data_IF_307694373608
#
_entry.id   IF_307694373608
#
_cell.length_a   1.000
_cell.length_b   1.000
_cell.length_c   1.000
_cell.angle_alpha   90.00
_cell.angle_beta   90.00
_cell.angle_gamma   90.00
#
_symmetry.space_group_name_H-M   'P 1'
#
loop_
_entity.id
_entity.type
_entity.pdbx_description
1 polymer ?
#
# COMPACT_ATOMS: atom_id res chain seq x y z
N UNK A 1 -14.24 25.67 2.73
CA UNK A 1 -15.44 24.92 2.38
C UNK A 1 -15.57 23.75 3.59
N UNK A 2 -14.97 22.83 4.16
CA UNK A 2 -15.17 21.68 5.40
C UNK A 2 -15.60 22.84 6.90
N UNK A 3 -14.81 23.34 6.76
CA UNK A 3 -14.24 23.78 7.97
C UNK A 3 -15.63 25.25 8.31
N UNK A 4 -15.82 26.07 7.09
CA UNK A 4 -17.23 27.15 7.24
C UNK A 4 -18.71 26.34 7.15
N UNK A 5 -18.44 25.09 6.68
CA UNK A 5 -20.05 24.45 6.95
C UNK A 5 -19.92 23.73 8.20
N UNK A 6 -19.37 23.38 8.81
CA UNK A 6 -19.06 21.86 10.58
C UNK A 6 -18.83 23.16 11.46
N UNK A 7 -18.40 24.77 11.59
CA UNK A 7 -18.40 24.91 12.47
C UNK A 7 -17.43 24.76 13.67
N UNK A 8 -16.60 23.47 13.25
CA UNK A 8 -15.82 22.52 13.92
C UNK A 8 -14.43 22.71 13.18
N UNK A 9 -13.36 23.10 14.13
CA UNK A 9 -12.04 22.80 13.63
C UNK A 9 -11.53 21.24 13.44
N UNK A 10 -11.17 21.41 11.64
CA UNK A 10 -10.94 20.44 10.87
C UNK A 10 -9.55 20.05 10.14
N UNK A 11 -8.87 18.65 10.19
CA UNK A 11 -8.12 18.76 9.32
C UNK A 11 -7.89 17.38 8.05
N UNK A 12 -7.52 18.30 7.01
CA UNK A 12 -7.45 17.21 5.64
C UNK A 12 -6.09 16.46 5.77
N UNK A 13 -6.06 15.24 5.31
CA UNK A 13 -4.92 14.42 4.97
C UNK A 13 -5.04 13.67 4.18
N UNK A 14 -3.99 13.65 3.40
CA UNK A 14 -3.80 12.26 2.52
C UNK A 14 -3.74 11.50 3.29
N UNK A 15 -4.80 9.74 2.41
CA UNK A 15 -5.16 8.65 3.14
C UNK A 15 -3.95 7.99 3.59
N UNK A 16 -2.93 7.59 2.80
CA UNK A 16 -1.92 6.95 3.30
C UNK A 16 -1.36 7.83 4.37
N UNK A 17 -1.22 8.88 4.52
CA UNK A 17 -0.79 9.71 5.42
C UNK A 17 -1.26 9.26 6.81
N UNK A 18 -2.77 9.06 6.74
CA UNK A 18 -3.86 8.91 7.43
C UNK A 18 -3.47 7.57 7.74
N UNK A 19 -3.51 6.53 7.25
CA UNK A 19 -2.70 5.07 7.68
C UNK A 19 -1.68 4.88 8.06
N UNK A 20 -0.23 5.86 7.84
CA UNK A 20 0.83 5.87 8.13
C UNK A 20 0.38 6.02 10.01
N UNK A 21 -0.31 7.59 10.27
CA UNK A 21 -0.45 7.70 11.53
C UNK A 21 -1.19 6.43 12.31
N UNK A 22 -2.25 5.96 11.78
CA UNK A 22 -2.42 4.58 12.46
C UNK A 22 -1.46 3.84 12.98
N UNK A 23 -0.82 3.24 11.90
CA UNK A 23 0.20 2.37 11.97
C UNK A 23 1.45 2.34 13.15
N UNK A 24 1.41 4.07 13.16
CA UNK A 24 2.44 4.83 14.18
C UNK A 24 2.18 4.68 15.83
N UNK A 25 0.38 4.99 15.86
CA UNK A 25 0.08 5.14 16.85
C UNK A 25 -0.43 4.23 17.73
N UNK A 26 -0.52 3.29 17.23
CA UNK A 26 -1.35 1.70 17.90
C UNK A 26 -0.70 0.80 17.24
N UNK A 27 -0.21 0.41 15.65
CA UNK A 27 0.05 -0.31 14.77
C UNK A 27 1.49 -1.22 15.36
N UNK A 28 1.63 -1.59 14.49
CA UNK A 28 2.84 -2.67 14.04
C UNK A 28 4.24 -1.40 13.93
N UNK A 29 4.19 -0.41 14.04
CA UNK A 29 5.07 0.78 13.81
C UNK A 29 4.99 1.68 15.35
N UNK A 30 4.62 1.35 16.16
CA UNK A 30 4.45 2.04 17.19
C UNK A 30 5.26 2.24 17.94
N UNK A 31 6.50 1.53 17.77
CA UNK A 31 7.80 1.57 18.72
C UNK A 31 9.02 2.46 18.00
N UNK A 32 8.20 2.28 16.29
CA UNK A 32 9.42 2.77 15.12
C UNK A 32 9.46 4.16 15.19
N UNK A 33 11.18 4.82 15.30
CA UNK A 33 11.13 6.20 14.81
C UNK A 33 11.23 6.27 13.29
N UNK A 34 11.68 5.63 12.71
CA UNK A 34 12.05 5.66 11.12
C UNK A 34 11.50 4.94 10.15
N UNK A 35 10.25 4.50 9.60
CA UNK A 35 9.46 3.23 8.62
C UNK A 35 8.80 4.05 7.71
N UNK A 36 8.82 3.37 7.00
CA UNK A 36 7.58 4.00 5.65
C UNK A 36 7.17 2.35 5.15
N UNK A 37 5.35 2.90 4.63
CA UNK A 37 4.53 2.30 4.63
C UNK A 37 3.99 1.81 3.20
N UNK A 38 3.94 0.86 2.56
CA UNK A 38 3.42 0.84 1.15
C UNK A 38 2.17 -0.38 1.11
N UNK A 39 1.00 0.38 0.68
CA UNK A 39 0.11 0.24 0.97
C UNK A 39 -0.86 -0.42 -0.41
N UNK A 40 -1.15 -1.58 -0.62
CA UNK A 40 -1.55 -1.82 -1.68
C UNK A 40 -2.99 -1.69 -1.66
N UNK A 41 -3.75 -0.62 -1.92
CA UNK A 41 -5.40 -0.61 -2.06
C UNK A 41 -6.50 -1.86 -2.88
N UNK A 42 -7.53 -1.96 -2.08
CA UNK A 42 -8.27 -2.48 -3.19
C UNK A 42 -10.04 -2.03 -3.01
N UNK A 43 -10.22 -0.88 -3.05
CA UNK A 43 -11.52 -0.35 -2.68
C UNK A 43 -12.10 0.70 -3.94
N UNK A 44 -12.86 -0.01 -4.39
CA UNK A 44 -13.87 0.57 -5.55
C UNK A 44 -14.69 1.32 -4.69
N UNK A 45 -14.46 1.66 -3.46
CA UNK A 45 -15.31 1.85 -2.47
C UNK A 45 -14.99 2.97 -1.57
N UNK A 46 -15.52 4.48 -1.73
CA UNK A 46 -15.30 5.59 -1.05
C UNK A 46 -15.49 5.28 0.43
N UNK A 47 -14.56 5.17 1.21
CA UNK A 47 -14.99 4.64 2.36
C UNK A 47 -15.10 6.18 3.28
N UNK A 48 -16.46 6.57 3.82
CA UNK A 48 -16.89 7.69 4.45
C UNK A 48 -17.14 7.63 5.45
N UNK A 49 -16.31 7.85 6.91
CA UNK A 49 -16.68 7.96 8.23
C UNK A 49 -16.47 9.22 8.81
N UNK A 50 -17.85 9.17 9.53
CA UNK A 50 -17.79 10.52 10.45
C UNK A 50 -17.59 10.39 12.05
N UNK A 51 -16.17 10.59 12.25
CA UNK A 51 -16.53 10.78 14.25
C UNK A 51 -16.29 11.60 14.74
N UNK A 52 -16.96 11.81 15.51
CA UNK A 52 -16.94 13.01 16.58
C UNK A 52 -15.82 12.74 18.11
N UNK A 53 -15.06 13.71 18.49
CA UNK A 53 -13.81 13.56 19.41
C UNK A 53 -14.05 14.91 20.31
N UNK A 54 -14.67 15.13 21.28
CA UNK A 54 -14.29 16.07 21.79
C UNK A 54 -14.10 17.42 21.25
N UNK A 55 -15.37 17.87 20.62
CA UNK A 55 -15.19 19.14 19.79
C UNK A 55 -15.28 18.85 18.54
N UNK A 56 -14.08 17.77 18.01
CA UNK A 56 -14.06 17.99 16.84
C UNK A 56 -14.70 16.92 15.97
N UNK A 57 -15.19 17.18 14.44
CA UNK A 57 -15.69 16.22 13.26
C UNK A 57 -14.68 16.04 12.33
N UNK A 58 -14.53 14.16 12.65
CA UNK A 58 -13.37 13.91 11.70
C UNK A 58 -14.28 13.03 10.36
N UNK A 59 -13.74 13.52 9.23
CA UNK A 59 -14.13 13.20 8.01
C UNK A 59 -12.85 12.30 7.52
N UNK A 60 -12.79 11.13 7.16
CA UNK A 60 -12.04 10.32 6.53
C UNK A 60 -12.97 9.70 5.14
N UNK A 61 -11.75 10.26 4.33
CA UNK A 61 -12.46 9.69 2.73
C UNK A 61 -10.85 9.16 2.14
N UNK A 62 -10.87 7.71 1.79
CA UNK A 62 -9.82 7.01 1.04
C UNK A 62 -10.57 6.69 -0.50
N UNK A 63 -9.19 7.29 -1.17
CA UNK A 63 -9.89 7.04 -2.77
C UNK A 63 -8.56 6.46 -3.80
N UNK A 64 -8.62 4.67 -3.90
CA UNK A 64 -7.57 4.51 -4.19
C UNK A 64 -7.98 2.78 -4.69
N UNK A 65 -7.36 2.19 -5.93
CA UNK A 65 -7.07 0.74 -6.02
C UNK A 65 -5.30 0.83 -5.98
N UNK A 66 -4.74 1.70 -5.77
CA UNK A 66 -2.90 1.87 -5.96
C UNK A 66 -2.31 1.50 -5.28
N UNK A 67 -1.03 1.92 -5.51
CA UNK A 67 -0.41 1.69 -4.36
C UNK A 67 0.26 3.08 -3.49
N UNK A 68 -0.28 3.12 -2.16
CA UNK A 68 -0.06 4.44 -1.69
C UNK A 68 1.08 3.84 -0.99
N UNK A 69 2.04 5.49 -0.49
CA UNK A 69 3.11 5.09 0.44
C UNK A 69 3.26 6.75 1.27
N UNK A 70 3.87 6.30 2.63
CA UNK A 70 3.65 7.16 3.57
C UNK A 70 5.27 7.02 4.26
N UNK A 71 6.05 8.28 4.73
CA UNK A 71 7.10 8.35 5.43
C UNK A 71 7.31 8.40 7.15
N UNK A 72 7.80 8.08 8.00
CA UNK A 72 7.60 8.42 9.06
C UNK A 72 9.33 8.71 9.45
N UNK A 73 9.90 10.03 9.89
CA UNK A 73 11.38 10.11 9.99
C UNK A 73 11.11 10.72 11.56
N UNK A 74 11.75 10.37 12.28
CA UNK A 74 12.08 11.09 13.87
C UNK A 74 10.64 11.02 14.24
N UNK A 75 9.77 10.60 14.29
CA UNK A 75 8.43 10.31 14.96
C UNK A 75 7.52 11.26 14.32
N UNK A 76 8.09 11.67 13.27
CA UNK A 76 6.99 12.91 12.38
C UNK A 76 6.58 11.89 11.07
N UNK A 77 5.60 12.26 10.67
CA UNK A 77 5.00 12.26 9.52
C UNK A 77 5.92 13.22 8.34
N UNK A 78 6.22 12.28 7.33
CA UNK A 78 7.06 13.25 5.98
C UNK A 78 6.14 13.72 5.03
N UNK A 79 5.43 14.77 5.08
CA UNK A 79 4.54 15.38 3.84
C UNK A 79 5.28 15.97 2.58
N UNK A 80 6.42 15.95 2.94
CA UNK A 80 7.37 16.85 1.98
C UNK A 80 6.70 17.97 1.11
N UNK A 81 7.39 18.88 0.29
CA UNK A 81 7.82 20.07 0.08
C UNK A 81 5.77 20.52 0.16
N UNK A 82 5.17 19.67 -0.92
CA UNK A 82 3.80 19.77 -1.30
C UNK A 82 2.69 19.05 -1.05
N UNK A 83 2.67 17.99 -0.09
CA UNK A 83 2.16 16.75 0.04
C UNK A 83 2.16 16.08 -0.60
N UNK A 84 2.72 15.34 -1.48
CA UNK A 84 2.71 14.53 -2.70
C UNK A 84 3.61 13.76 -2.71
N UNK A 85 4.09 13.02 -1.34
CA UNK A 85 4.97 11.57 -1.70
C UNK A 85 4.64 10.58 -2.08
N UNK A 86 4.73 10.11 -3.10
CA UNK A 86 4.10 9.37 -3.88
C UNK A 86 4.75 7.93 -4.83
N UNK A 87 5.17 7.13 -3.55
CA UNK A 87 5.86 5.96 -3.93
C UNK A 87 5.63 4.94 -4.27
N UNK A 88 4.10 4.69 -5.03
CA UNK A 88 3.38 4.33 -6.20
C UNK A 88 3.96 4.14 -7.38
N UNK A 89 4.24 5.71 -7.77
CA UNK A 89 4.18 6.32 -8.63
C UNK A 89 5.84 6.25 -9.18
N UNK A 90 6.95 5.49 -8.70
CA UNK A 90 8.33 5.65 -8.80
C UNK A 90 8.54 4.58 -10.17
N UNK A 91 9.14 5.13 -10.89
CA UNK A 91 9.30 4.05 -12.79
C UNK A 91 10.27 3.07 -11.89
N UNK A 92 9.58 1.77 -11.90
CA UNK A 92 10.45 0.60 -11.43
C UNK A 92 10.68 -0.18 -12.91
N UNK A 93 10.25 0.01 -13.64
CA UNK A 93 10.20 -0.76 -15.35
C UNK A 93 10.52 0.78 -16.04
N UNK A 94 11.60 1.31 -16.84
CA UNK A 94 11.49 2.37 -17.68
C UNK A 94 10.66 1.60 -19.20
N UNK A 95 9.75 2.74 -19.89
CA UNK A 95 9.18 2.36 -20.58
C UNK A 95 8.34 1.16 -20.48
N UNK A 96 7.50 0.92 -18.91
CA UNK A 96 6.96 -0.54 -18.76
C UNK A 96 5.41 0.33 -19.09
N UNK A 97 4.80 -0.78 -18.64
CA UNK A 97 3.17 -0.73 -18.36
C UNK A 97 2.63 0.72 -18.14
N UNK A 98 1.37 1.05 -19.01
CA UNK A 98 1.18 2.61 -18.65
C UNK A 98 0.52 2.72 -17.49
N UNK A 99 0.21 3.72 -17.13
CA UNK A 99 -0.08 4.08 -15.81
C UNK A 99 -1.55 5.22 -15.59
N UNK A 100 -2.32 4.98 -14.61
CA UNK A 100 -3.67 6.23 -14.56
C UNK A 100 -2.82 8.08 -14.20
N UNK A 101 -1.77 7.83 -13.63
CA UNK A 101 -0.73 9.04 -13.93
C UNK A 101 0.14 9.48 -14.83
N UNK A 102 -0.41 9.37 -15.82
CA UNK A 102 -0.02 9.89 -17.52
C UNK A 102 1.73 9.30 -17.55
N UNK A 103 2.29 8.64 -16.69
CA UNK A 103 3.58 8.17 -16.90
C UNK A 103 3.56 6.70 -16.76
N UNK A 104 4.69 5.48 -17.64
CA UNK A 104 4.87 4.52 -17.65
C UNK A 104 6.24 3.40 -16.73
N UNK A 105 5.35 2.52 -16.43
CA UNK A 105 6.87 1.43 -15.37
C UNK A 105 6.29 2.03 -13.89
N UNK A 106 5.63 2.45 -13.66
CA UNK A 106 5.33 2.68 -12.21
C UNK A 106 4.84 1.54 -11.56
N UNK A 107 5.60 1.17 -10.23
CA UNK A 107 5.19 0.35 -9.45
C UNK A 107 4.17 -0.18 -9.41
N UNK A 108 2.77 0.50 -9.24
CA UNK A 108 1.68 0.67 -8.97
C UNK A 108 0.68 -0.37 -10.26
N UNK A 109 2.36 -0.28 -11.11
CA UNK A 109 1.14 -1.07 -12.02
C UNK A 109 2.05 -2.75 -12.12
N UNK A 110 2.37 -2.80 -11.28
CA UNK A 110 3.13 -4.00 -10.89
C UNK A 110 3.09 -4.68 -9.49
N UNK A 111 2.23 -4.04 -9.20
CA UNK A 111 2.41 -4.33 -7.38
C UNK A 111 0.57 -4.11 -6.80
N UNK A 112 0.02 -3.50 -7.51
CA UNK A 112 -1.54 -3.28 -7.08
C UNK A 112 -2.20 -4.46 -7.01
N UNK A 113 -3.32 -4.27 -6.47
CA UNK A 113 -4.73 -5.26 -6.99
C UNK A 113 -5.02 -5.03 -8.19
N UNK A 114 -5.23 -4.02 -8.80
CA UNK A 114 -5.69 -3.52 -10.02
C UNK A 114 -4.72 -4.40 -11.49
N UNK A 115 -3.38 -3.87 -10.70
CA UNK A 115 -2.35 -5.03 -11.89
C UNK A 115 -2.18 -6.27 -11.85
N UNK A 116 -2.70 -6.88 -10.74
CA UNK A 116 -3.10 -8.72 -10.40
C UNK A 116 -4.18 -8.45 -11.57
N UNK A 117 -5.29 -7.94 -10.70
CA UNK A 117 -6.41 -8.27 -12.13
C UNK A 117 -6.36 -8.22 -13.40
N UNK A 118 -5.59 -7.13 -13.77
CA UNK A 118 -4.99 -6.89 -15.44
C UNK A 118 -4.37 -8.34 -15.92
N UNK A 119 -3.55 -8.63 -14.87
CA UNK A 119 -2.49 -9.59 -15.26
C UNK A 119 -3.52 -10.99 -15.67
N UNK A 120 -3.92 -11.15 -14.66
CA UNK A 120 -4.84 -12.30 -14.51
C UNK A 120 -6.14 -12.21 -15.69
N UNK A 121 -6.52 -11.31 -16.04
CA UNK A 121 -7.80 -10.77 -17.31
C UNK A 121 -6.83 -11.24 -18.62
N UNK A 122 -5.87 -10.97 -18.56
CA UNK A 122 -4.96 -11.12 -19.80
C UNK A 122 -4.22 -12.80 -20.38
N UNK A 123 -4.18 -13.25 -19.12
CA UNK A 123 -3.59 -14.63 -18.88
C UNK A 123 -4.78 -15.37 -18.87
N UNK A 124 -6.04 -15.18 -18.32
CA UNK A 124 -7.14 -15.75 -18.48
C UNK A 124 -7.99 -16.27 -20.11
N UNK A 125 -7.77 -15.60 -20.95
CA UNK A 125 -8.08 -15.84 -22.39
C UNK A 125 -6.99 -16.24 -23.16
N UNK A 126 -5.85 -16.06 -23.00
CA UNK A 126 -5.05 -16.74 -23.54
C UNK A 126 -4.78 -18.39 -24.34
N UNK A 127 -4.85 -18.36 -24.93
CA UNK A 127 -5.34 -20.11 -25.59
C UNK A 127 -3.95 -20.92 -25.33
N UNK A 128 -2.39 -20.19 -25.09
CA UNK A 128 -1.31 -21.23 -25.25
C UNK A 128 -1.03 -21.29 -23.37
N UNK A 129 -1.66 -20.70 -22.29
CA UNK A 129 -1.96 -20.76 -20.71
C UNK A 129 -2.78 -22.43 -20.48
N UNK A 130 -2.52 -22.80 -19.83
CA UNK A 130 -3.57 -23.50 -18.91
C UNK A 130 -3.67 -22.83 -17.54
N UNK A 131 -4.47 -22.79 -17.34
CA UNK A 131 -5.07 -21.84 -15.86
C UNK A 131 -6.31 -21.88 -15.44
N UNK A 132 -6.80 -22.30 -14.55
CA UNK A 132 -8.27 -22.18 -13.72
C UNK A 132 -9.38 -20.73 -13.89
N UNK A 133 -8.20 -19.88 -13.83
CA UNK A 133 -8.87 -18.62 -14.58
C UNK A 133 -9.31 -18.88 -15.50
N UNK A 134 -8.92 -19.37 -16.56
CA UNK A 134 -9.97 -19.30 -17.96
C UNK A 134 -12.27 -19.97 -17.72
N UNK A 135 -11.86 -20.54 -16.74
CA UNK A 135 -13.19 -20.96 -16.04
C UNK A 135 -13.84 -19.99 -15.33
N UNK A 136 -13.61 -18.47 -15.12
CA UNK A 136 -14.26 -17.26 -14.69
C UNK A 136 -14.04 -16.90 -16.21
N UNK A 137 -15.33 -15.81 -16.02
CA UNK A 137 -15.86 -14.42 -16.74
C UNK A 137 -14.47 -13.44 -16.57
N UNK A 138 -14.11 -13.36 -17.34
CA UNK A 138 -12.76 -12.46 -17.48
C UNK A 138 -13.04 -10.97 -16.70
N UNK A 139 -14.15 -10.31 -16.95
CA UNK A 139 -14.54 -9.24 -16.53
C UNK A 139 -14.76 -9.37 -15.20
N UNK A 140 -15.16 -10.11 -14.34
CA UNK A 140 -15.32 -10.77 -12.77
C UNK A 140 -14.70 -11.43 -12.24
N UNK A 141 -12.93 -11.20 -13.00
CA UNK A 141 -12.02 -11.78 -11.76
C UNK A 141 -11.41 -10.72 -11.02
N UNK A 142 -11.25 -11.21 -9.88
CA UNK A 142 -10.58 -10.52 -8.97
C UNK A 142 -9.04 -10.99 -8.40
N UNK A 143 -8.88 -10.21 -7.77
CA UNK A 143 -7.25 -10.32 -7.21
C UNK A 143 -7.82 -11.41 -6.16
N UNK A 144 -8.48 -11.78 -5.50
CA UNK A 144 -8.93 -13.09 -4.46
C UNK A 144 -8.47 -14.69 -5.28
N UNK A 145 -9.48 -14.13 -6.27
CA UNK A 145 -9.61 -15.32 -7.22
C UNK A 145 -7.99 -15.91 -7.61
N UNK A 146 -7.16 -15.06 -7.73
CA UNK A 146 -5.78 -15.40 -8.08
C UNK A 146 -4.90 -16.35 -7.07
N UNK A 147 -5.33 -15.47 -5.51
CA UNK A 147 -4.59 -15.78 -4.26
C UNK A 147 -4.97 -17.22 -4.52
N UNK A 148 -6.57 -17.36 -4.60
CA UNK A 148 -7.20 -19.01 -4.32
C UNK A 148 -6.76 -19.80 -5.24
N UNK A 149 -7.04 -18.89 -6.58
CA UNK A 149 -6.16 -20.26 -7.95
C UNK A 149 -4.54 -20.60 -7.47
N UNK A 150 -3.65 -19.88 -6.83
CA UNK A 150 -2.86 -20.49 -6.66
C UNK A 150 -2.53 -21.18 -5.55
N UNK A 151 -3.22 -20.76 -4.51
CA UNK A 151 -3.15 -22.04 -3.48
C UNK A 151 -3.84 -23.08 -4.07
N UNK A 152 -4.68 -23.15 -4.90
CA UNK A 152 -4.87 -24.59 -5.28
C UNK A 152 -3.93 -25.18 -6.28
N UNK A 153 -2.75 -24.79 -6.85
CA UNK A 153 -1.25 -24.76 -7.40
C UNK A 153 -1.37 -24.23 -8.82
N UNK A 154 -2.28 -23.79 -9.03
CA UNK A 154 -2.61 -23.21 -10.22
C UNK A 154 -1.01 -22.07 -11.12
N UNK A 155 -0.22 -22.61 -11.47
CA UNK A 155 0.51 -21.38 -12.26
C UNK A 155 1.11 -20.30 -12.53
N UNK A 156 -0.08 -20.29 -13.09
CA UNK A 156 -0.43 -19.17 -14.02
C UNK A 156 -0.91 -18.19 -12.91
N UNK A 157 -1.29 -18.23 -11.57
CA UNK A 157 -1.35 -17.61 -10.70
C UNK A 157 -0.23 -17.42 -9.85
N UNK A 158 0.20 -18.16 -9.49
CA UNK A 158 1.64 -17.91 -9.03
C UNK A 158 2.53 -17.02 -9.30
N UNK A 159 2.78 -17.37 -10.75
CA UNK A 159 3.68 -16.20 -11.73
C UNK A 159 3.03 -14.69 -11.20
N UNK A 160 2.14 -14.78 -11.52
CA UNK A 160 1.15 -13.44 -11.50
C UNK A 160 1.85 -12.63 -10.21
N UNK A 161 1.78 -13.53 -8.94
CA UNK A 161 1.75 -12.80 -7.23
C UNK A 161 3.34 -12.90 -7.41
N UNK A 162 4.00 -13.98 -7.64
CA UNK A 162 5.71 -13.78 -7.34
C UNK A 162 6.15 -12.79 -8.25
N UNK A 163 5.66 -12.27 -9.48
CA UNK A 163 6.08 -10.86 -9.92
C UNK A 163 5.95 -9.74 -9.42
N UNK A 164 4.60 -9.95 -8.73
CA UNK A 164 4.10 -9.09 -7.59
C UNK A 164 5.64 -8.61 -6.69
N UNK A 165 5.28 -10.10 -5.95
CA UNK A 165 6.17 -9.55 -4.71
C UNK A 165 7.74 -9.56 -5.19
N UNK A 166 8.29 -9.80 -6.41
CA UNK A 166 9.35 -9.80 -7.06
C UNK A 166 9.65 -7.79 -6.96
N UNK A 167 8.32 -7.59 -7.61
CA UNK A 167 8.28 -5.94 -8.20
C UNK A 167 8.38 -4.82 -6.56
N UNK A 168 7.82 -5.19 -5.22
CA UNK A 168 7.77 -5.18 -4.28
C UNK A 168 8.74 -4.68 -3.19
N UNK A 169 9.43 -6.34 -3.31
CA UNK A 169 10.79 -6.76 -2.75
C UNK A 169 12.01 -5.63 -3.36
N UNK A 170 11.93 -5.46 -4.46
CA UNK A 170 13.11 -4.51 -5.19
C UNK A 170 12.63 -2.61 -5.15
N UNK A 171 11.59 -2.90 -5.00
CA UNK A 171 10.98 -1.27 -4.73
C UNK A 171 11.54 -0.73 -3.15
N UNK A 172 10.94 -2.28 -1.88
CA UNK A 172 12.02 -2.00 -0.69
C UNK A 172 13.17 -1.71 -0.66
N UNK A 173 14.24 -2.33 -1.56
CA UNK A 173 15.43 -2.02 -1.71
C UNK A 173 15.94 -0.75 -1.98
N UNK A 174 15.37 -0.35 -3.12
CA UNK A 174 14.94 1.48 -2.97
C UNK A 174 14.84 2.34 -2.33
N UNK A 175 13.83 1.97 -1.33
CA UNK A 175 13.30 2.91 -0.27
C UNK A 175 14.31 2.81 0.97
N UNK A 176 15.06 1.68 1.13
CA UNK A 176 16.02 1.20 2.02
C UNK A 176 17.36 2.41 1.54
N UNK A 177 17.59 2.82 0.10
CA UNK A 177 18.74 3.24 0.19
C UNK A 177 18.39 4.61 -0.18
N UNK A 178 17.27 5.36 -0.09
CA UNK A 178 16.95 6.73 -0.43
C UNK A 178 16.89 7.12 1.42
N UNK A 179 16.04 6.23 1.45
CA UNK A 179 15.12 6.75 3.39
C UNK A 179 15.82 5.94 4.47
N UNK A 180 16.66 4.80 4.34
CA UNK A 180 16.83 4.40 5.39
C UNK A 180 16.34 3.75 6.72
N UNK A 181 15.34 3.46 6.34
CA UNK A 181 14.32 3.36 7.60
C UNK A 181 14.92 1.84 8.42
N UNK A 182 14.31 1.90 10.08
CA UNK A 182 14.45 0.81 10.60
C UNK A 182 13.20 -0.26 10.29
N UNK A 183 12.44 -0.13 9.81
CA UNK A 183 10.94 -0.61 9.43
C UNK A 183 10.15 -0.76 7.91
N UNK A 184 9.83 -1.36 6.85
CA UNK A 184 8.66 -1.29 5.80
C UNK A 184 7.61 -2.10 6.40
N UNK A 185 6.43 -0.89 6.34
CA UNK A 185 5.37 -2.02 6.88
C UNK A 185 4.21 -1.69 5.78
N UNK A 186 3.86 -2.80 5.34
CA UNK A 186 2.97 -3.48 4.38
C UNK A 186 1.57 -4.05 4.56
N UNK A 187 0.73 -2.84 3.76
CA UNK A 187 -1.19 -2.94 4.33
C UNK A 187 -1.45 -2.71 2.93
N UNK A 188 -2.65 -2.87 3.20
CA UNK A 188 -3.87 -3.12 1.84
C UNK A 188 -3.91 -4.79 1.78
N UNK A 189 -5.08 -5.03 0.03
CA UNK A 189 -5.39 -6.22 0.61
C UNK A 189 -4.89 -6.73 -0.25
N UNK A 190 -3.82 -7.01 -0.75
CA UNK A 190 -2.45 -7.85 -1.16
C UNK A 190 -1.81 -8.69 0.38
N UNK A 191 -1.79 -7.30 0.95
CA UNK A 191 -0.88 -7.96 2.24
C UNK A 191 -1.85 -9.07 3.55
N UNK A 192 -3.49 -8.70 3.29
CA UNK A 192 -4.40 -10.02 3.97
C UNK A 192 -4.15 -11.36 3.30
N UNK A 193 -3.42 -11.03 2.23
CA UNK A 193 -2.73 -12.75 1.78
C UNK A 193 -2.14 -13.69 2.49
N UNK A 194 -1.55 -12.80 3.65
CA UNK A 194 -0.64 -13.19 4.93
C UNK A 194 0.74 -13.57 4.65
N UNK A 195 1.35 -14.27 5.88
CA UNK A 195 2.57 -14.59 5.84
C UNK A 195 3.55 -14.83 4.73
N UNK A 196 2.29 -16.04 4.07
CA UNK A 196 3.37 -16.66 2.68
C UNK A 196 3.89 -15.41 1.70
N UNK A 197 2.71 -14.58 1.59
CA UNK A 197 2.78 -13.04 0.51
C UNK A 197 3.84 -12.64 0.90
N UNK A 198 4.24 -11.93 2.55
CA UNK A 198 5.00 -11.05 3.19
C UNK A 198 6.74 -11.60 2.90
N UNK A 199 6.35 -13.09 3.16
CA UNK A 199 8.09 -13.66 2.84
C UNK A 199 8.31 -13.98 1.50
N UNK A 200 7.58 -14.19 0.29
CA UNK A 200 8.00 -13.71 -1.02
C UNK A 200 8.51 -12.53 -1.33
N UNK A 201 7.72 -11.58 -0.43
CA UNK A 201 8.71 -9.89 -0.69
C UNK A 201 10.02 -9.71 -0.08
N UNK A 202 10.07 -10.36 1.14
CA UNK A 202 11.18 -10.98 2.20
C UNK A 202 12.23 -11.10 1.48
N UNK A 203 11.76 -12.32 0.39
CA UNK A 203 13.08 -13.36 -0.41
C UNK A 203 13.18 -12.20 -1.75
N UNK A 204 12.51 -11.21 -2.07
CA UNK A 204 12.75 -10.21 -3.97
C UNK A 204 13.88 -9.52 -2.58
N UNK A 205 13.46 -8.93 -1.55
CA UNK A 205 14.07 -7.51 -0.53
C UNK A 205 15.79 -8.03 -0.62
N UNK A 206 16.00 -9.92 -0.43
CA UNK A 206 17.25 -10.13 -0.03
C UNK A 206 17.98 -10.35 -1.23
N UNK A 207 17.53 -10.89 -2.25
CA UNK A 207 17.61 -10.94 -3.55
C UNK A 207 18.32 -9.64 -4.45
N UNK A 208 17.88 -8.48 -4.25
CA UNK A 208 18.02 -7.57 -4.56
C UNK A 208 19.28 -6.63 -4.06
N UNK A 209 19.09 -7.30 -2.14
CA UNK A 209 19.92 -5.98 -1.24
C UNK A 209 21.53 -5.89 -1.73
N UNK A 210 21.77 -5.48 -1.96
CA UNK A 210 23.13 -4.42 -1.72
C UNK A 210 23.80 -5.22 -0.64
N UNK A 211 24.62 -6.09 -1.30
CA UNK A 211 25.66 -7.16 0.15
C UNK A 211 26.45 -6.48 0.72
N UNK A 212 27.26 -5.51 -0.16
CA UNK A 212 28.65 -4.68 0.35
C UNK A 212 28.50 -3.80 1.50
N UNK A 213 27.18 -3.45 1.18
CA UNK A 213 26.60 -2.22 2.51
C UNK A 213 24.96 -3.32 2.74
N UNK A 214 24.87 -4.00 4.00
CA UNK A 214 23.69 -4.46 4.01
C UNK A 214 22.99 -3.53 5.05
N UNK A 215 21.80 -3.56 4.38
CA UNK A 215 20.50 -2.23 5.06
C UNK A 215 19.50 -3.50 5.90
N UNK A 216 20.10 -4.24 7.18
CA UNK A 216 18.96 -4.85 7.83
C UNK A 216 17.59 -3.60 7.95
N UNK A 217 16.27 -4.04 7.23
CA UNK A 217 15.03 -3.71 7.49
C UNK A 217 14.24 -4.88 7.64
N UNK A 218 13.59 -4.35 9.11
CA UNK A 218 12.15 -5.39 9.08
C UNK A 218 11.08 -4.95 8.06
N UNK A 219 10.64 -5.98 7.67
CA UNK A 219 9.13 -5.83 6.67
C UNK A 219 8.55 -6.51 7.43
N UNK A 220 7.33 -6.15 7.66
CA UNK A 220 6.14 -6.41 8.39
C UNK A 220 4.40 -6.22 7.59
N UNK A 221 3.66 -6.71 8.46
CA UNK A 221 2.47 -6.79 8.08
C UNK A 221 1.56 -5.52 9.01
N UNK A 222 1.12 -4.64 8.23
CA UNK A 222 0.19 -3.52 9.21
C UNK A 222 -0.77 -4.25 10.17
N UNK A 223 -0.96 -3.89 11.32
CA UNK A 223 -1.70 -4.28 12.29
C UNK A 223 -3.22 -4.00 12.48
N UNK A 224 -2.69 -2.74 11.99
CA UNK A 224 -4.29 -1.86 12.10
C UNK A 224 -5.60 -2.41 11.12
N UNK A 225 -5.06 -2.78 10.10
CA UNK A 225 -5.89 -3.34 9.39
C UNK A 225 -6.66 -2.37 8.69
N UNK A 226 -8.06 -2.44 7.97
CA UNK A 226 -9.16 -1.70 7.33
C UNK A 226 -9.24 -0.29 7.44
N UNK A 227 -9.15 -0.69 8.99
CA UNK A 227 -9.62 0.67 9.83
C UNK A 227 -8.40 1.84 10.21
N UNK A 228 -7.06 1.68 9.27
CA UNK A 228 -6.39 2.99 9.91
C UNK A 228 -6.35 3.82 9.61
N UNK A 229 -7.26 3.87 8.30
CA UNK A 229 -7.46 5.47 7.74
C UNK A 229 -8.32 6.15 8.55
N UNK A 230 -8.98 5.82 9.45
CA UNK A 230 -9.91 6.37 10.66
C UNK A 230 -9.10 6.45 11.57
N UNK A 231 -8.50 5.59 12.56
CA UNK A 231 -7.54 5.56 13.19
C UNK A 231 -6.83 6.48 13.09
N UNK A 232 -5.77 6.76 11.87
CA UNK A 232 -5.36 7.59 11.45
C UNK A 232 -5.32 9.07 11.87
N UNK A 233 -6.64 9.43 11.19
CA UNK A 233 -7.37 10.81 10.80
C UNK A 233 -7.72 11.22 12.67
N UNK A 234 -8.22 10.41 12.97
CA UNK A 234 -8.07 10.73 14.55
C UNK A 234 -7.14 10.80 15.46
N UNK A 235 -5.91 10.29 15.39
CA UNK A 235 -4.32 10.67 15.99
C UNK A 235 -4.09 12.02 15.35
N UNK A 236 -4.42 12.79 14.15
CA UNK A 236 -3.88 13.77 13.74
C UNK A 236 -4.73 14.98 14.26
N UNK A 237 -6.40 14.67 14.52
CA UNK A 237 -7.13 15.84 15.14
C UNK A 237 -6.83 15.30 16.63
N UNK A 238 -6.35 14.65 17.54
CA UNK A 238 -5.67 14.55 18.65
C UNK A 238 -4.70 15.88 18.89
N UNK A 239 -3.53 15.13 17.88
CA UNK A 239 -2.44 16.09 17.90
C UNK A 239 -2.65 17.57 17.65
N UNK A 240 -3.50 17.92 16.94
CA UNK A 240 -3.56 19.01 16.58
C UNK A 240 -4.26 19.94 17.61
N UNK A 241 -5.13 19.52 18.31
CA UNK A 241 -5.59 19.73 19.99
C UNK A 241 -4.66 20.02 20.56
N UNK A 242 -3.71 19.23 20.59
CA UNK A 242 -2.70 19.36 22.02
C UNK A 242 -1.60 20.61 21.82
N UNK A 243 -1.73 20.98 20.29
CA UNK A 243 -0.81 22.33 19.91
C UNK A 243 -1.68 23.70 20.35
N UNK A 244 -2.35 23.96 20.67
CA UNK A 244 -3.14 25.06 20.65
C UNK A 244 -3.63 25.43 22.62
#
# INVERSE_FOLDING_TARGET
>A
MLHERLHVPSVLVNDADAAVAAEHWVGTASNVKNFVMLSTFHTSTSVWITLYIDRWLLWYVALGTGVGFGVVNDDKIVAGGTGMIEGGHVIVVPNGRACGCTQKGCLERYSSASAVIDQAKLKAVDPTLTTSLSQLKVDSITAKDVFDAADAGDQVSKAIIEEVAEYLGFACVNFCRTLDPEMIVLSGGLAEAGEAFIQQIRDAYTKYTWTKLPNPVIIEKASVGYDCGIIGAAAFAFKANKTN
#
